data_IF_665135222830
#
_entry.id   IF_665135222830
#
_cell.length_a   1.000
_cell.length_b   1.000
_cell.length_c   1.000
_cell.angle_alpha   90.00
_cell.angle_beta   90.00
_cell.angle_gamma   90.00
#
_symmetry.space_group_name_H-M   'P 1'
#
loop_
_entity.id
_entity.type
_entity.pdbx_description
1 polymer ?
#
# COMPACT_ATOMS: atom_id res chain seq x y z
N UNK A 1 -8.84 -32.16 30.60
CA UNK A 1 -7.57 -31.43 29.68
C UNK A 1 -8.06 -31.58 28.33
N UNK A 2 -8.77 -30.35 28.48
CA UNK A 2 -9.09 -30.02 26.59
C UNK A 2 -8.00 -30.03 25.65
N UNK A 3 -7.19 -30.56 25.67
CA UNK A 3 -5.97 -30.49 24.63
C UNK A 3 -6.44 -30.32 22.96
N UNK A 4 -6.41 -29.30 22.45
CA UNK A 4 -6.65 -29.07 21.00
C UNK A 4 -8.46 -28.48 20.70
N UNK A 5 -8.96 -28.20 21.72
CA UNK A 5 -10.55 -27.62 21.55
C UNK A 5 -10.02 -25.94 21.38
N UNK A 6 -10.61 -25.32 20.23
CA UNK A 6 -11.06 -24.11 19.67
C UNK A 6 -11.98 -23.69 20.26
N UNK A 7 -12.00 -22.38 21.12
CA UNK A 7 -13.03 -21.53 21.46
C UNK A 7 -13.46 -20.71 20.61
N UNK A 8 -14.38 -19.95 19.97
CA UNK A 8 -14.75 -18.68 18.91
C UNK A 8 -16.43 -18.78 19.95
N UNK A 9 -16.80 -17.10 19.36
CA UNK A 9 -17.75 -16.17 19.50
C UNK A 9 -18.02 -15.89 18.41
N UNK A 10 -19.08 -14.83 17.76
CA UNK A 10 -19.64 -14.42 16.72
C UNK A 10 -19.62 -12.82 16.88
N UNK A 11 -19.35 -11.93 18.49
CA UNK A 11 -18.97 -11.00 18.57
C UNK A 11 -18.26 -10.86 20.18
N UNK A 12 -17.27 -10.22 19.66
CA UNK A 12 -16.11 -9.88 21.50
C UNK A 12 -17.52 -9.82 22.30
N UNK A 13 -17.11 -10.07 23.56
CA UNK A 13 -18.22 -9.63 24.71
C UNK A 13 -19.99 -10.10 25.22
N UNK A 14 -19.81 -11.01 23.69
CA UNK A 14 -21.46 -10.70 23.54
C UNK A 14 -21.59 -12.42 23.56
N UNK A 15 -22.61 -12.87 23.80
CA UNK A 15 -23.09 -14.44 23.59
C UNK A 15 -22.10 -15.41 24.50
N UNK A 16 -22.54 -16.74 24.41
CA UNK A 16 -21.53 -17.87 25.25
C UNK A 16 -20.45 -18.47 24.29
N UNK A 17 -19.40 -18.88 24.80
CA UNK A 17 -18.55 -19.24 24.28
C UNK A 17 -18.86 -20.85 23.58
N UNK A 18 -18.63 -21.11 22.10
CA UNK A 18 -18.80 -22.22 21.44
C UNK A 18 -17.23 -22.76 21.60
N UNK A 19 -17.48 -24.24 21.78
CA UNK A 19 -15.92 -25.06 21.72
C UNK A 19 -16.50 -25.88 20.49
N UNK A 20 -15.26 -25.89 19.61
CA UNK A 20 -15.12 -26.70 18.16
C UNK A 20 -14.20 -27.95 18.40
N UNK A 21 -14.29 -29.36 18.05
CA UNK A 21 -13.64 -30.24 18.07
C UNK A 21 -13.02 -30.40 16.88
N UNK A 22 -11.34 -30.69 16.52
CA UNK A 22 -10.61 -30.98 15.89
C UNK A 22 -11.16 -31.93 14.59
N UNK A 23 -12.02 -32.54 15.15
CA UNK A 23 -12.70 -33.39 14.01
C UNK A 23 -13.72 -32.32 12.97
N UNK A 24 -14.70 -31.50 13.68
CA UNK A 24 -15.52 -30.84 13.14
C UNK A 24 -15.01 -29.60 11.80
N UNK A 25 -13.65 -29.09 12.34
CA UNK A 25 -13.21 -28.45 11.58
C UNK A 25 -12.03 -29.08 10.63
N UNK A 26 -11.93 -30.28 10.27
CA UNK A 26 -10.82 -31.21 9.47
C UNK A 26 -12.20 -30.90 8.32
N UNK A 27 -13.42 -31.12 8.04
CA UNK A 27 -14.12 -31.14 7.16
C UNK A 27 -13.92 -29.67 6.17
N UNK A 28 -13.56 -28.66 6.90
CA UNK A 28 -12.85 -27.09 6.33
C UNK A 28 -11.64 -27.01 5.15
N UNK A 29 -11.34 -28.07 5.37
CA UNK A 29 -9.58 -28.15 4.27
C UNK A 29 -10.04 -27.82 3.70
N UNK A 30 -10.72 -28.97 2.78
CA UNK A 30 -12.34 -28.54 1.20
C UNK A 30 -12.27 -27.55 0.86
N UNK A 31 -11.86 -26.35 0.37
CA UNK A 31 -11.88 -25.51 0.17
C UNK A 31 -13.07 -25.54 -0.94
N UNK A 32 -14.13 -25.62 -1.62
CA UNK A 32 -14.20 -25.20 -2.92
C UNK A 32 -13.52 -24.59 -3.75
N UNK A 33 -13.12 -24.82 -5.04
CA UNK A 33 -12.84 -24.02 -5.84
C UNK A 33 -13.35 -23.00 -6.29
N UNK A 34 -13.50 -21.32 -6.23
CA UNK A 34 -14.20 -19.79 -5.83
C UNK A 34 -14.95 -20.31 -7.51
N UNK A 35 -16.63 -20.99 -6.84
CA UNK A 35 -17.48 -20.85 -8.75
C UNK A 35 -17.54 -19.10 -8.58
N UNK A 36 -17.41 -19.07 -10.17
CA UNK A 36 -17.54 -17.26 -10.37
C UNK A 36 -18.72 -17.88 -11.45
N UNK A 37 -19.93 -17.20 -10.39
CA UNK A 37 -21.20 -17.11 -10.82
C UNK A 37 -20.71 -15.98 -12.14
N UNK A 38 -21.85 -16.05 -13.24
CA UNK A 38 -21.68 -15.37 -14.25
C UNK A 38 -22.38 -14.19 -13.56
N UNK A 39 -21.66 -12.75 -14.09
CA UNK A 39 -22.43 -11.56 -13.28
C UNK A 39 -23.86 -11.81 -13.74
N UNK A 40 -24.95 -11.59 -13.05
CA UNK A 40 -26.11 -11.16 -13.48
C UNK A 40 -26.80 -9.75 -14.48
N UNK A 41 -27.19 -10.35 -15.50
CA UNK A 41 -27.63 -9.28 -16.33
C UNK A 41 -28.63 -8.70 -15.59
N UNK A 42 -28.45 -7.44 -15.35
CA UNK A 42 -29.33 -6.47 -14.52
C UNK A 42 -31.10 -6.55 -15.76
N UNK A 43 -32.29 -7.25 -15.17
CA UNK A 43 -33.00 -7.09 -16.43
C UNK A 43 -33.91 -5.79 -16.35
N UNK A 44 -33.36 -5.13 -15.30
CA UNK A 44 -33.83 -3.71 -15.08
C UNK A 44 -32.78 -2.93 -15.69
N UNK A 45 -33.12 -1.77 -16.50
CA UNK A 45 -32.00 -0.48 -16.37
C UNK A 45 -32.35 0.52 -15.45
N UNK A 46 -30.80 0.13 -14.67
CA UNK A 46 -31.13 0.82 -13.11
C UNK A 46 -31.12 2.50 -13.70
N UNK A 47 -32.33 2.82 -13.90
CA UNK A 47 -32.97 4.21 -14.08
C UNK A 47 -32.92 4.91 -12.74
N UNK A 48 -31.68 5.55 -12.06
CA UNK A 48 -32.32 6.47 -11.26
C UNK A 48 -33.57 7.76 -11.52
N UNK A 49 -34.36 7.62 -10.88
CA UNK A 49 -35.43 8.57 -10.90
C UNK A 49 -34.32 9.83 -10.37
N UNK A 50 -34.51 10.71 -11.72
CA UNK A 50 -33.82 11.85 -11.15
C UNK A 50 -35.43 12.65 -10.70
N UNK A 51 -35.07 13.17 -9.29
CA UNK A 51 -36.15 13.97 -9.03
C UNK A 51 -37.02 14.61 -9.34
N UNK A 52 -38.01 14.81 -10.70
CA UNK A 52 -38.72 15.82 -10.87
C UNK A 52 -39.50 17.25 -9.56
N UNK A 53 -38.21 17.69 -9.12
CA UNK A 53 -38.99 19.25 -8.94
C UNK A 53 -38.55 20.21 -10.01
N UNK A 54 -39.68 20.57 -10.61
CA UNK A 54 -39.29 22.27 -11.67
C UNK A 54 -38.24 22.76 -11.01
N UNK A 55 -37.43 22.44 -11.30
CA UNK A 55 -35.98 23.42 -11.06
C UNK A 55 -36.05 24.04 -12.43
N UNK A 56 -35.63 25.44 -11.60
CA UNK A 56 -35.41 26.34 -12.50
C UNK A 56 -34.24 25.97 -13.53
N UNK A 57 -33.86 26.38 -14.85
CA UNK A 57 -33.20 26.16 -15.85
C UNK A 57 -31.75 26.36 -15.32
N UNK A 58 -31.71 27.68 -14.20
CA UNK A 58 -30.58 27.72 -13.65
C UNK A 58 -30.22 26.62 -12.83
N UNK A 59 -30.93 26.18 -11.85
CA UNK A 59 -30.28 25.17 -11.29
C UNK A 59 -29.89 24.13 -11.97
N UNK A 60 -30.14 23.44 -12.62
CA UNK A 60 -30.10 22.24 -14.20
C UNK A 60 -28.24 22.28 -14.28
N UNK A 61 -28.02 23.97 -14.69
CA UNK A 61 -26.86 23.89 -14.58
C UNK A 61 -25.69 23.84 -13.92
N UNK A 62 -26.01 24.03 -12.50
CA UNK A 62 -25.47 23.62 -11.38
C UNK A 62 -25.42 22.35 -10.95
N UNK A 63 -26.39 21.51 -10.93
CA UNK A 63 -26.34 20.05 -10.31
C UNK A 63 -25.52 19.03 -11.83
N UNK A 64 -25.29 19.53 -13.36
CA UNK A 64 -24.80 19.15 -13.73
C UNK A 64 -22.99 19.28 -13.72
N UNK A 65 -23.12 20.35 -13.26
CA UNK A 65 -21.67 21.01 -12.84
C UNK A 65 -21.03 20.51 -11.03
N UNK A 66 -21.82 20.16 -10.72
CA UNK A 66 -21.67 19.20 -9.59
C UNK A 66 -21.10 18.04 -9.56
N UNK A 67 -22.30 17.17 -10.60
CA UNK A 67 -21.81 16.01 -11.65
C UNK A 67 -20.13 15.69 -11.85
N UNK A 68 -20.17 16.32 -13.30
CA UNK A 68 -18.81 16.58 -13.65
C UNK A 68 -17.51 17.22 -13.05
N UNK A 69 -18.08 17.75 -12.23
CA UNK A 69 -16.25 18.49 -11.17
C UNK A 69 -15.93 17.81 -10.24
N UNK A 70 -16.79 16.66 -9.90
CA UNK A 70 -15.83 15.73 -8.59
C UNK A 70 -15.34 14.46 -9.52
N UNK A 71 -16.15 14.05 -10.24
CA UNK A 71 -15.04 12.55 -11.04
C UNK A 71 -14.47 12.60 -12.17
N UNK A 72 -14.28 13.91 -12.63
CA UNK A 72 -13.69 13.80 -13.70
C UNK A 72 -11.93 14.14 -13.43
N UNK A 73 -11.02 13.16 -13.92
CA UNK A 73 -9.30 13.48 -13.46
C UNK A 73 -8.91 14.69 -13.87
N UNK A 74 -9.40 15.39 -14.67
CA UNK A 74 -8.86 16.81 -15.08
C UNK A 74 -9.09 17.59 -13.95
N UNK A 75 -10.49 17.34 -13.45
CA UNK A 75 -11.05 18.56 -12.03
C UNK A 75 -10.51 18.17 -10.40
N UNK A 76 -9.88 16.82 -10.72
CA UNK A 76 -9.01 15.92 -9.31
C UNK A 76 -7.82 16.85 -8.84
N UNK A 77 -8.79 18.09 -8.15
CA UNK A 77 -8.10 18.81 -7.53
C UNK A 77 -7.18 17.55 -6.41
N UNK A 78 -6.34 17.79 -6.95
CA UNK A 78 -5.19 17.25 -6.18
C UNK A 78 -4.76 18.70 -4.98
N UNK A 79 -5.60 18.35 -4.05
CA UNK A 79 -5.47 19.43 -3.22
C UNK A 79 -3.95 19.81 -2.00
N UNK A 80 -3.66 20.60 -2.62
CA UNK A 80 -1.97 21.12 -2.30
C UNK A 80 -1.66 20.59 -1.13
N UNK A 81 -1.73 19.25 -1.22
CA UNK A 81 -1.27 18.23 0.39
C UNK A 81 -0.20 18.70 0.90
N UNK A 82 -0.12 19.18 2.03
CA UNK A 82 1.01 19.49 2.77
C UNK A 82 2.05 20.69 2.31
N UNK A 83 1.57 21.90 2.61
CA UNK A 83 2.47 23.15 2.05
C UNK A 83 3.24 22.96 3.54
N UNK A 84 3.18 22.06 4.24
CA UNK A 84 3.98 22.05 5.32
C UNK A 84 5.24 21.29 5.40
N UNK A 85 6.29 22.10 5.99
CA UNK A 85 7.92 22.04 6.08
C UNK A 85 8.05 20.83 5.43
N UNK A 86 9.18 20.39 4.67
CA UNK A 86 9.15 19.14 3.87
C UNK A 86 10.48 19.31 4.69
N UNK A 87 10.99 17.46 5.10
CA UNK A 87 12.24 17.24 5.52
C UNK A 87 13.39 17.76 4.39
N UNK A 88 14.55 18.50 5.11
CA UNK A 88 15.23 18.70 3.79
C UNK A 88 16.35 17.31 3.27
N UNK A 89 16.61 17.78 2.46
CA UNK A 89 17.56 16.62 1.64
C UNK A 89 18.85 15.56 2.37
N UNK A 90 19.16 16.84 3.16
CA UNK A 90 20.39 16.37 4.13
C UNK A 90 19.79 15.11 4.93
N UNK A 91 19.07 15.50 5.75
CA UNK A 91 18.16 14.74 6.42
C UNK A 91 17.34 13.79 5.95
N UNK A 92 17.00 13.60 5.04
CA UNK A 92 16.80 12.37 4.38
C UNK A 92 17.94 11.55 3.75
N UNK A 93 19.03 11.82 3.54
CA UNK A 93 19.71 11.18 3.19
C UNK A 93 20.55 10.30 4.52
N UNK A 94 20.68 11.15 5.08
CA UNK A 94 21.33 10.55 6.65
C UNK A 94 19.94 9.29 7.10
N UNK A 95 19.00 9.54 7.24
CA UNK A 95 17.75 8.83 7.56
C UNK A 95 17.74 7.58 6.81
N UNK A 96 18.37 7.55 5.22
CA UNK A 96 18.88 6.56 4.43
C UNK A 96 19.63 5.47 4.76
N UNK A 97 20.78 6.19 5.16
CA UNK A 97 22.14 5.99 5.33
C UNK A 97 21.56 4.77 6.80
N UNK A 98 20.81 5.44 7.51
CA UNK A 98 20.84 4.88 8.81
C UNK A 98 19.70 3.66 8.28
N UNK A 99 18.79 3.50 7.72
CA UNK A 99 17.84 2.62 7.34
C UNK A 99 18.14 1.07 6.48
N UNK A 100 19.59 1.67 5.88
CA UNK A 100 20.64 0.62 4.71
C UNK A 100 21.14 -0.05 5.80
N UNK A 101 22.17 0.81 6.83
CA UNK A 101 22.99 0.20 7.98
C UNK A 101 22.18 -1.48 8.55
N UNK A 102 20.54 -1.13 9.24
CA UNK A 102 19.96 -2.20 9.65
C UNK A 102 19.36 -3.18 8.37
N UNK A 103 19.41 -3.15 7.48
CA UNK A 103 19.05 -4.01 6.09
C UNK A 103 20.45 -5.14 5.82
N UNK A 104 21.63 -4.62 5.97
CA UNK A 104 23.05 -5.02 6.06
C UNK A 104 23.36 -6.28 7.41
N UNK A 105 22.83 -5.74 8.82
CA UNK A 105 23.56 -6.28 10.04
C UNK A 105 22.11 -5.95 10.48
N UNK A 106 21.09 -6.76 11.27
CA UNK A 106 20.14 -6.73 12.49
C UNK A 106 20.69 -6.31 13.72
N UNK A 107 21.68 -6.36 14.29
CA UNK A 107 22.59 -5.60 14.97
C UNK A 107 22.62 -4.00 14.92
N UNK A 108 22.88 -3.50 13.83
CA UNK A 108 23.08 -2.16 13.48
C UNK A 108 21.61 -1.70 13.19
N UNK A 109 20.48 -2.04 13.55
CA UNK A 109 19.02 -1.52 13.05
C UNK A 109 18.58 -0.72 14.12
N UNK A 110 18.85 0.67 13.07
CA UNK A 110 18.34 1.74 14.07
C UNK A 110 17.07 1.69 14.32
N UNK A 111 16.61 2.13 15.65
CA UNK A 111 15.34 2.46 16.29
C UNK A 111 14.62 3.81 15.69
N UNK A 112 13.70 4.39 15.80
CA UNK A 112 12.83 5.82 15.05
C UNK A 112 13.72 6.76 16.08
N UNK A 113 14.01 6.36 17.01
CA UNK A 113 14.47 7.06 18.53
C UNK A 113 16.25 7.48 18.51
N UNK A 114 16.92 6.10 17.97
CA UNK A 114 18.17 6.17 17.79
C UNK A 114 18.67 7.04 16.67
N UNK A 115 17.30 7.12 15.73
CA UNK A 115 17.53 7.76 14.27
C UNK A 115 17.44 9.41 14.86
N UNK A 116 16.70 9.34 15.62
CA UNK A 116 16.55 10.90 16.11
C UNK A 116 17.59 11.61 16.95
N UNK A 117 18.16 10.77 17.69
CA UNK A 117 19.19 10.97 18.60
C UNK A 117 20.42 11.19 17.99
N UNK A 118 20.52 10.39 16.41
CA UNK A 118 21.79 10.82 15.86
C UNK A 118 21.97 11.78 14.92
N UNK A 119 20.54 12.26 14.59
CA UNK A 119 20.23 13.43 13.93
C UNK A 119 20.55 14.83 15.05
N UNK A 120 20.75 14.59 15.90
CA UNK A 120 20.54 15.94 17.27
C UNK A 120 22.54 15.39 17.09
N UNK A 121 23.13 14.81 17.14
CA UNK A 121 24.59 14.55 17.46
C UNK A 121 25.07 15.14 16.18
N UNK A 122 24.30 15.15 14.62
CA UNK A 122 24.65 15.81 13.75
C UNK A 122 24.66 17.45 13.68
N UNK A 123 23.81 17.75 14.41
CA UNK A 123 23.11 19.06 14.71
C UNK A 123 24.13 19.51 15.78
N UNK A 124 24.24 18.81 16.85
CA UNK A 124 25.29 19.09 17.49
C UNK A 124 26.91 19.95 17.41
N UNK A 125 27.07 18.78 16.35
CA UNK A 125 28.40 19.27 15.34
C UNK A 125 28.20 19.86 14.15
N UNK A 126 27.08 20.81 14.81
CA UNK A 126 26.88 21.98 12.96
C UNK A 126 26.94 21.54 11.66
N UNK A 127 26.52 20.31 11.51
CA UNK A 127 26.33 19.47 10.48
C UNK A 127 24.89 19.60 9.79
N UNK A 128 23.96 19.84 10.74
CA UNK A 128 22.80 20.25 10.75
C UNK A 128 21.54 21.14 11.81
N UNK A 129 21.04 22.11 10.94
CA UNK A 129 20.20 22.86 11.87
C UNK A 129 19.54 22.07 13.21
N UNK A 130 19.28 22.10 14.81
CA UNK A 130 17.98 22.06 14.73
C UNK A 130 16.53 21.89 14.52
N UNK A 131 16.31 22.69 14.05
CA UNK A 131 15.19 23.06 13.28
C UNK A 131 14.85 22.75 11.68
N UNK A 132 15.93 21.93 11.47
CA UNK A 132 15.59 20.85 10.43
C UNK A 132 14.97 19.54 11.03
N UNK A 133 15.67 18.75 11.78
CA UNK A 133 15.69 17.72 12.72
C UNK A 133 14.12 17.84 12.98
N UNK A 134 13.66 16.58 12.25
CA UNK A 134 12.27 15.82 12.16
C UNK A 134 11.78 14.77 14.13
N UNK A 135 10.91 15.21 13.88
CA UNK A 135 9.90 14.57 15.46
C UNK A 135 10.47 13.14 15.26
N UNK A 136 10.62 12.40 15.99
CA UNK A 136 10.21 10.60 16.38
C UNK A 136 9.26 10.09 15.64
N UNK A 137 7.37 11.15 15.98
CA UNK A 137 6.46 10.50 15.10
C UNK A 137 6.68 10.63 13.52
N UNK A 138 7.52 11.41 13.32
CA UNK A 138 7.79 11.82 11.96
C UNK A 138 8.80 10.90 11.10
N UNK A 139 9.67 10.34 11.70
CA UNK A 139 10.60 9.79 11.40
C UNK A 139 10.28 8.19 11.28
N UNK A 140 9.20 7.85 12.38
CA UNK A 140 8.84 6.60 12.22
C UNK A 140 7.58 6.36 11.12
N UNK A 141 6.64 7.37 10.93
CA UNK A 141 5.78 7.83 9.44
C UNK A 141 6.91 7.64 8.34
N UNK A 142 7.97 7.44 8.54
CA UNK A 142 8.64 7.88 6.86
C UNK A 142 9.55 6.22 6.90
N UNK A 143 9.69 5.87 7.91
CA UNK A 143 10.24 4.52 7.96
C UNK A 143 9.12 3.27 7.51
N UNK A 144 7.94 4.11 7.85
CA UNK A 144 7.10 2.96 7.19
C UNK A 144 6.69 3.39 5.79
N UNK A 145 6.78 4.34 5.36
CA UNK A 145 6.52 5.00 3.77
C UNK A 145 8.06 4.30 2.70
N UNK A 146 9.09 4.45 3.53
CA UNK A 146 10.11 4.27 2.65
C UNK A 146 10.65 2.95 2.39
N UNK A 147 10.06 1.80 3.63
CA UNK A 147 10.29 0.91 3.88
C UNK A 147 9.33 0.06 2.71
N UNK A 148 8.13 0.23 2.62
CA UNK A 148 6.93 -0.02 1.50
C UNK A 148 8.05 0.36 -0.09
N UNK A 149 8.15 1.68 0.02
CA UNK A 149 8.56 2.02 -1.37
C UNK A 149 9.81 0.84 -1.53
N UNK A 150 10.92 1.21 -0.53
CA UNK A 150 11.88 0.03 -0.90
C UNK A 150 11.51 -1.12 -1.30
N UNK A 151 10.96 -1.70 -0.87
CA UNK A 151 10.33 -2.88 -1.28
C UNK A 151 9.54 -3.06 -2.33
N UNK A 152 8.82 -2.45 -2.68
CA UNK A 152 8.10 -2.42 -4.27
C UNK A 152 9.24 -1.94 -5.74
N UNK A 153 10.04 -1.38 -5.17
CA UNK A 153 11.48 -0.59 -5.81
C UNK A 153 12.01 -2.41 -6.36
N UNK A 154 12.33 -3.10 -5.54
CA UNK A 154 12.97 -3.67 -5.58
C UNK A 154 12.65 -4.98 -6.14
N UNK A 155 11.04 -4.97 -5.84
CA UNK A 155 10.39 -6.02 -6.94
C UNK A 155 10.07 -6.19 -8.40
N UNK A 156 10.25 -4.16 -8.19
CA UNK A 156 10.20 -3.65 -9.34
C UNK A 156 11.36 -3.92 -10.46
N UNK A 157 12.63 -3.91 -10.03
CA UNK A 157 13.93 -4.21 -10.31
C UNK A 157 13.67 -6.00 -10.65
N UNK A 158 13.60 -6.72 -9.95
CA UNK A 158 13.60 -8.67 -9.85
C UNK A 158 12.58 -8.55 -11.26
N UNK A 159 11.75 -8.02 -11.75
CA UNK A 159 10.70 -8.22 -12.54
C UNK A 159 11.30 -7.65 -13.91
N UNK A 160 11.83 -6.37 -13.86
CA UNK A 160 12.90 -6.21 -15.06
C UNK A 160 13.54 -6.92 -15.26
N UNK A 161 14.49 -7.61 -14.30
CA UNK A 161 15.60 -8.62 -14.61
C UNK A 161 14.83 -9.60 -14.99
N UNK A 162 14.38 -10.04 -14.87
CA UNK A 162 13.21 -11.32 -15.42
C UNK A 162 13.03 -11.20 -16.42
N UNK A 163 12.55 -9.89 -16.75
CA UNK A 163 12.07 -9.93 -18.80
C UNK A 163 13.16 -9.56 -19.72
N UNK A 164 14.53 -9.38 -19.11
CA UNK A 164 15.73 -9.12 -19.93
C UNK A 164 16.28 -10.68 -19.89
N UNK A 165 16.14 -11.24 -18.89
CA UNK A 165 16.59 -12.75 -19.19
C UNK A 165 15.77 -13.34 -20.03
N UNK A 166 14.54 -13.57 -20.29
CA UNK A 166 13.43 -13.97 -21.50
C UNK A 166 13.55 -13.51 -22.81
N UNK A 167 13.97 -12.50 -22.76
CA UNK A 167 14.57 -11.97 -23.92
C UNK A 167 15.44 -12.05 -24.60
N UNK A 168 16.61 -12.33 -23.90
CA UNK A 168 18.30 -12.41 -24.06
C UNK A 168 17.78 -13.79 -24.55
N UNK A 169 17.53 -14.99 -23.54
CA UNK A 169 16.95 -16.35 -23.86
C UNK A 169 16.41 -16.88 -25.28
N UNK A 170 15.41 -16.28 -25.53
CA UNK A 170 14.69 -16.20 -26.69
C UNK A 170 15.37 -16.06 -27.61
N UNK A 171 16.02 -14.64 -28.27
CA UNK A 171 16.93 -14.65 -29.15
C UNK A 171 18.57 -15.21 -29.59
N UNK A 172 18.55 -15.26 -28.18
CA UNK A 172 19.53 -17.18 -28.03
C UNK A 172 19.53 -17.85 -28.88
N UNK A 173 18.07 -18.82 -28.51
CA UNK A 173 17.59 -19.92 -29.19
C UNK A 173 17.42 -19.45 -30.41
N UNK A 174 16.87 -18.38 -30.89
CA UNK A 174 16.38 -18.17 -32.20
C UNK A 174 17.73 -18.12 -32.97
N UNK A 175 18.40 -17.52 -32.77
CA UNK A 175 19.77 -17.18 -33.73
C UNK A 175 20.63 -18.50 -33.78
N UNK A 176 19.96 -19.74 -32.83
CA UNK A 176 21.07 -20.71 -32.99
C UNK A 176 20.22 -21.67 -34.13
N UNK A 177 19.08 -21.47 -33.97
CA UNK A 177 17.80 -22.10 -34.90
C UNK A 177 17.95 -21.23 -36.89
N UNK A 178 18.74 -20.21 -36.74
CA UNK A 178 19.26 -19.52 -38.20
C UNK A 178 20.43 -20.47 -38.69
N UNK A 179 21.26 -20.71 -37.96
CA UNK A 179 22.55 -21.36 -38.39
C UNK A 179 22.75 -22.71 -38.60
N UNK A 180 21.43 -23.26 -38.93
CA UNK A 180 21.36 -24.48 -39.74
C UNK A 180 20.36 -24.39 -40.54
N UNK A 181 20.17 -23.63 -41.18
CA UNK A 181 19.38 -23.42 -42.50
C UNK A 181 20.40 -23.30 -44.04
#
# INVERSE_FOLDING_TARGET
QFAGYIRARSLPHIGAWTEFRPEQIATFYNRPSPTFSEPSKPKTTWAMPIPKKSISSDELGEISNAIRGWALKENMKLGNKGAGKRMTKKVLQYLQGFFLAGNLRAEDRYSPEDMHANLEDLAANGELTFEEIPTVKTIKGWIGRYSAYFKKEASEKALSESNSYTITSVESVNTKRRKYI
#
